data_IF_815082315129
#
_entry.id   IF_815082315129
#
_cell.length_a   1.000
_cell.length_b   1.000
_cell.length_c   1.000
_cell.angle_alpha   90.00
_cell.angle_beta   90.00
_cell.angle_gamma   90.00
#
_symmetry.space_group_name_H-M   'P 1'
#
loop_
_entity.id
_entity.type
_entity.pdbx_description
1 polymer ?
#
# COMPACT_ATOMS: atom_id res chain seq x y z
N UNK A 1 -9.60 1.66 -15.65
CA UNK A 1 -8.29 0.82 -15.73
C UNK A 1 -8.01 1.39 -14.61
N UNK A 2 -7.76 2.39 -13.55
CA UNK A 2 -7.25 2.92 -12.02
C UNK A 2 -7.92 1.81 -11.48
N UNK A 3 -9.14 1.77 -11.10
CA UNK A 3 -9.83 0.76 -10.30
C UNK A 3 -9.41 -0.86 -10.51
N UNK A 4 -9.12 -1.34 -11.89
CA UNK A 4 -8.76 -2.41 -11.97
C UNK A 4 -7.61 -3.24 -11.58
N UNK A 5 -6.67 -1.56 -11.87
CA UNK A 5 -4.85 -2.24 -11.42
C UNK A 5 -4.81 -1.86 -9.98
N UNK A 6 -5.54 -0.94 -9.03
CA UNK A 6 -5.54 -0.98 -7.48
C UNK A 6 -5.72 -2.31 -7.12
N UNK A 7 -6.72 -2.83 -7.55
CA UNK A 7 -7.12 -3.74 -6.33
C UNK A 7 -6.86 -5.50 -6.98
N UNK A 8 -6.58 -4.86 -8.14
CA UNK A 8 -5.42 -6.30 -8.65
C UNK A 8 -3.75 -6.38 -8.28
N UNK A 9 -3.45 -5.12 -7.82
CA UNK A 9 -2.28 -5.29 -6.84
C UNK A 9 -2.08 -5.53 -5.28
N UNK A 10 -3.61 -4.98 -5.17
CA UNK A 10 -3.81 -5.38 -3.79
C UNK A 10 -3.96 -6.90 -3.00
N UNK A 11 -4.50 -7.17 -4.45
CA UNK A 11 -5.96 -8.82 -3.95
C UNK A 11 -5.26 -10.15 -5.00
N UNK A 12 -5.17 -9.78 -6.11
CA UNK A 12 -4.27 -10.61 -7.33
C UNK A 12 -2.87 -11.02 -7.64
N UNK A 13 -2.11 -9.52 -7.35
CA UNK A 13 -0.63 -9.62 -7.27
C UNK A 13 0.23 -10.37 -6.35
N UNK A 14 -0.40 -10.30 -5.10
CA UNK A 14 -0.05 -10.42 -3.72
C UNK A 14 -0.59 -12.29 -4.04
N UNK A 15 -1.44 -13.04 -4.95
CA UNK A 15 -1.06 -14.29 -4.99
C UNK A 15 -0.20 -14.51 -6.25
N UNK A 16 -0.06 -14.29 -6.78
CA UNK A 16 1.15 -14.29 -8.12
C UNK A 16 2.22 -14.26 -7.47
N UNK A 17 2.56 -13.47 -6.09
CA UNK A 17 3.97 -13.21 -5.26
C UNK A 17 4.00 -14.95 -4.76
N UNK A 18 3.04 -14.99 -3.65
CA UNK A 18 2.70 -16.42 -3.16
C UNK A 18 3.10 -17.78 -4.02
N UNK A 19 2.57 -18.07 -5.12
CA UNK A 19 2.18 -18.68 -6.03
C UNK A 19 3.91 -18.96 -6.22
N UNK A 20 4.38 -18.01 -6.96
CA UNK A 20 5.62 -18.12 -7.72
C UNK A 20 7.03 -17.87 -6.81
N UNK A 21 6.59 -17.26 -5.80
CA UNK A 21 8.06 -17.14 -4.68
C UNK A 21 7.74 -18.92 -3.70
N UNK A 22 7.15 -18.80 -3.25
CA UNK A 22 7.02 -19.75 -1.93
C UNK A 22 5.87 -20.37 -2.47
N UNK A 23 6.12 -21.64 -3.56
CA UNK A 23 5.36 -22.47 -4.32
C UNK A 23 4.96 -23.59 -3.08
N UNK A 24 5.87 -23.68 -2.21
CA UNK A 24 5.28 -24.89 -1.24
C UNK A 24 4.86 -24.60 0.33
N UNK A 25 4.25 -23.09 0.48
CA UNK A 25 3.17 -22.53 1.72
C UNK A 25 2.65 -21.34 1.27
N UNK A 26 2.16 -21.52 -0.05
CA UNK A 26 2.25 -19.81 -0.89
C UNK A 26 0.39 -19.21 -0.58
N UNK A 27 -0.51 -20.56 -0.02
CA UNK A 27 -1.26 -20.34 0.77
C UNK A 27 -1.14 -19.87 2.21
N UNK A 28 -0.29 -19.90 2.96
CA UNK A 28 0.07 -19.50 4.46
C UNK A 28 0.64 -17.79 3.45
N UNK A 29 1.24 -17.88 3.10
CA UNK A 29 2.09 -16.50 2.45
C UNK A 29 1.11 -15.23 2.07
N UNK A 30 0.21 -16.25 1.07
CA UNK A 30 -0.76 -14.83 0.26
C UNK A 30 -2.37 -14.82 1.34
N UNK A 31 -2.31 -15.75 2.38
CA UNK A 31 -2.86 -15.16 3.65
C UNK A 31 -2.47 -14.04 4.78
N UNK A 32 -1.08 -14.30 4.26
CA UNK A 32 -0.23 -13.14 5.31
C UNK A 32 0.01 -11.76 4.39
N UNK A 33 0.15 -11.85 3.36
CA UNK A 33 0.17 -10.67 2.24
C UNK A 33 -1.30 -10.25 2.65
N UNK A 34 -2.45 -10.75 2.64
CA UNK A 34 -3.49 -10.57 2.63
C UNK A 34 -3.53 -9.39 3.71
N UNK A 35 -3.64 -9.84 4.67
CA UNK A 35 -3.78 -9.58 6.10
C UNK A 35 -2.99 -8.62 6.06
N UNK A 36 -1.85 -8.03 5.81
CA UNK A 36 -1.20 -6.75 5.28
C UNK A 36 -2.08 -5.43 4.89
N UNK A 37 -2.95 -5.68 3.83
CA UNK A 37 -4.08 -4.63 3.85
C UNK A 37 -4.99 -4.16 4.57
N UNK A 38 -4.56 -4.73 6.16
CA UNK A 38 -5.14 -4.38 7.64
C UNK A 38 -4.97 -3.09 7.71
N UNK A 39 -3.37 -2.02 7.18
CA UNK A 39 -3.29 -1.26 6.92
C UNK A 39 -3.82 -0.11 7.10
N UNK A 40 -4.84 -0.28 5.70
CA UNK A 40 -5.97 0.94 5.49
C UNK A 40 -6.98 1.30 6.57
N UNK A 41 -6.76 0.17 7.66
CA UNK A 41 -7.85 0.69 8.93
C UNK A 41 -7.50 2.41 9.26
N UNK A 42 -6.53 2.56 8.84
CA UNK A 42 -6.38 3.75 9.26
C UNK A 42 -6.97 4.75 8.51
N UNK A 43 -7.54 4.77 7.42
CA UNK A 43 -8.06 5.57 7.33
C UNK A 43 -9.44 6.17 7.50
N UNK A 44 -9.54 4.80 8.57
CA UNK A 44 -11.02 5.03 9.24
C UNK A 44 -10.52 6.38 10.49
N UNK A 45 -9.31 6.76 10.48
CA UNK A 45 -9.40 8.34 11.41
C UNK A 45 -8.56 9.21 10.62
N UNK A 46 -9.36 9.26 9.25
CA UNK A 46 -9.90 10.34 8.34
C UNK A 46 -11.15 11.04 8.83
N UNK A 47 -11.06 12.44 8.39
CA UNK A 47 -12.46 13.16 7.73
C UNK A 47 -11.97 14.00 6.55
N UNK A 48 -13.12 13.39 5.31
CA UNK A 48 -13.66 12.35 5.14
C UNK A 48 -13.38 11.51 5.37
N UNK A 49 -13.75 10.25 5.78
CA UNK A 49 -13.05 8.75 5.83
C UNK A 49 -12.89 7.93 4.39
N UNK A 50 -13.91 8.38 3.27
CA UNK A 50 -13.26 8.51 1.89
C UNK A 50 -13.58 9.76 1.48
N UNK A 51 -12.32 9.65 0.48
CA UNK A 51 -12.16 10.82 -0.67
C UNK A 51 -11.05 10.32 -1.61
N UNK A 52 -11.94 10.75 -3.32
CA UNK A 52 -11.54 9.97 -3.95
C UNK A 52 -10.47 10.99 -4.55
N UNK A 53 -10.13 11.82 -3.92
CA UNK A 53 -8.65 13.45 -4.26
C UNK A 53 -8.24 13.48 -3.41
N UNK A 54 -7.79 12.16 -2.59
CA UNK A 54 -7.20 12.51 -1.71
C UNK A 54 -5.73 11.22 -1.94
N UNK A 55 -4.43 11.43 -1.23
CA UNK A 55 -3.82 10.95 -1.69
C UNK A 55 -3.45 10.07 -0.36
N UNK A 56 -3.55 8.77 -0.13
CA UNK A 56 -3.35 8.10 1.16
C UNK A 56 -1.59 8.33 1.80
N UNK A 57 -1.04 8.51 0.95
CA UNK A 57 0.48 8.35 0.99
C UNK A 57 1.10 9.53 2.34
N UNK A 58 1.33 9.89 3.16
CA UNK A 58 2.04 11.03 3.87
C UNK A 58 0.73 11.65 4.74
N UNK A 59 -0.98 10.97 4.44
CA UNK A 59 -1.73 11.76 5.01
C UNK A 59 -2.32 10.73 6.25
N UNK A 60 -2.10 9.60 6.06
CA UNK A 60 -2.68 8.64 7.09
C UNK A 60 -1.67 8.31 7.89
N UNK A 61 -1.77 7.76 9.35
CA UNK A 61 -0.60 7.57 9.97
C UNK A 61 -0.13 6.63 9.97
N UNK A 62 -0.56 5.31 9.23
CA UNK A 62 0.34 3.97 8.55
C UNK A 62 0.82 4.00 7.61
N UNK A 63 0.50 5.00 6.68
CA UNK A 63 0.87 5.31 5.58
C UNK A 63 2.09 6.82 5.64
N UNK A 64 1.86 7.00 6.98
CA UNK A 64 3.22 8.55 7.16
C UNK A 64 4.43 7.97 6.59
N UNK A 65 5.13 9.21 6.16
CA UNK A 65 6.48 8.99 5.19
C UNK A 65 7.73 8.93 6.69
N UNK A 66 7.31 9.07 7.96
CA UNK A 66 8.09 8.22 9.38
C UNK A 66 8.07 6.80 9.53
N UNK A 67 7.02 6.07 8.98
CA UNK A 67 6.86 4.74 9.58
C UNK A 67 7.16 3.96 8.31
N UNK A 68 7.45 4.58 7.43
CA UNK A 68 7.70 3.57 5.77
C UNK A 68 9.42 2.77 6.00
N UNK A 69 10.20 4.19 6.66
CA UNK A 69 11.60 3.09 7.11
C UNK A 69 11.59 2.11 8.10
N UNK A 70 10.54 1.60 8.70
CA UNK A 70 10.55 0.67 10.00
C UNK A 70 10.19 -0.46 9.30
N UNK A 71 9.17 -0.45 8.33
CA UNK A 71 8.53 -1.64 7.31
C UNK A 71 9.51 -2.39 6.46
N UNK A 72 10.48 -1.05 5.78
CA UNK A 72 11.63 -1.53 5.15
C UNK A 72 12.59 -2.27 5.99
N UNK A 73 12.60 -1.74 7.30
CA UNK A 73 12.91 -2.52 8.35
C UNK A 73 12.66 -3.98 8.53
N UNK A 74 11.53 -4.49 8.24
CA UNK A 74 10.98 -5.44 8.35
C UNK A 74 11.67 -6.64 7.16
N UNK A 75 11.72 -5.85 6.12
CA UNK A 75 12.47 -7.31 5.15
C UNK A 75 13.47 -7.68 5.62
N UNK A 76 14.50 -6.87 6.42
CA UNK A 76 15.81 -8.24 7.03
C UNK A 76 15.45 -8.72 7.75
N UNK A 77 14.57 -8.91 9.00
CA UNK A 77 13.94 -10.06 9.65
C UNK A 77 13.40 -11.30 8.97
N UNK A 78 13.85 -12.50 9.36
CA UNK A 78 12.91 -13.47 8.57
C UNK A 78 11.90 -13.94 8.89
N UNK A 79 11.43 -13.60 10.56
CA UNK A 79 10.03 -13.79 10.68
C UNK A 79 9.34 -12.38 10.27
N UNK A 80 9.60 -11.76 10.19
CA UNK A 80 8.86 -10.09 9.69
C UNK A 80 8.85 -10.09 8.08
N UNK A 81 9.49 -10.37 7.23
CA UNK A 81 10.39 -10.59 6.19
C UNK A 81 8.70 -10.28 5.14
N UNK A 82 7.69 -11.13 5.09
CA UNK A 82 6.79 -11.47 4.44
C UNK A 82 6.03 -10.34 5.07
N UNK A 83 5.65 -10.03 6.21
CA UNK A 83 5.07 -8.76 6.27
C UNK A 83 5.15 -7.69 5.81
N UNK A 84 6.73 -7.40 5.86
CA UNK A 84 7.15 -5.94 5.50
C UNK A 84 7.11 -5.75 3.52
N UNK A 85 7.23 -7.46 3.20
CA UNK A 85 7.11 -6.95 1.81
C UNK A 85 5.16 -6.89 1.45
N UNK A 86 4.50 -7.31 1.95
CA UNK A 86 3.00 -7.25 1.92
C UNK A 86 2.75 -5.51 2.10
N UNK A 87 3.39 -5.24 3.36
CA UNK A 87 2.88 -3.64 3.30
C UNK A 87 3.74 -2.92 2.61
N UNK A 88 4.95 -3.15 2.17
CA UNK A 88 5.67 -2.43 1.35
C UNK A 88 4.90 -1.94 -0.16
N UNK A 89 4.24 -3.69 -0.45
CA UNK A 89 4.04 -4.00 -1.52
C UNK A 89 2.30 -2.94 -1.69
N UNK A 90 1.56 -2.76 -0.53
CA UNK A 90 0.46 -1.67 -0.94
C UNK A 90 0.52 -0.69 -0.55
N UNK A 91 2.12 0.05 -0.31
CA UNK A 91 2.41 1.40 0.22
C UNK A 91 2.63 1.87 -1.57
N UNK A 92 3.69 0.74 -2.04
CA UNK A 92 3.37 1.23 -3.91
C UNK A 92 2.27 1.50 -4.52
N UNK A 93 1.40 0.50 -4.20
CA UNK A 93 0.03 0.05 -4.72
C UNK A 93 -0.73 1.58 -4.29
N UNK A 94 -0.84 1.94 -3.50
CA UNK A 94 -1.49 3.50 -3.03
C UNK A 94 -0.93 4.39 -3.63
N UNK A 95 0.93 4.32 -3.95
CA UNK A 95 1.47 5.64 -4.17
C UNK A 95 1.04 5.58 -6.25
N UNK A 96 1.11 4.24 -6.19
CA UNK A 96 0.69 4.44 -8.04
C UNK A 96 -0.77 4.98 -8.47
N UNK A 97 -1.45 4.73 -7.01
CA UNK A 97 -3.16 4.82 -7.03
C UNK A 97 -3.09 6.98 -7.39
N UNK A 98 -1.99 7.33 -6.25
CA UNK A 98 -1.74 8.60 -5.75
C UNK A 98 -1.50 9.06 -7.59
N UNK A 99 -0.28 8.68 -7.95
CA UNK A 99 0.56 9.36 -9.45
C UNK A 99 -0.91 9.40 -10.54
N UNK A 100 -1.58 8.74 -10.63
CA UNK A 100 -2.55 8.53 -11.56
C UNK A 100 -3.79 9.06 -11.16
N UNK A 101 -4.04 9.78 -9.93
CA UNK A 101 -4.85 11.07 -9.50
C UNK A 101 -4.15 12.23 -9.90
N UNK A 102 -2.99 11.94 -9.65
CA UNK A 102 -2.51 13.49 -10.39
C UNK A 102 -2.46 14.06 -11.68
N UNK A 103 -2.76 12.86 -12.29
CA UNK A 103 -2.71 13.34 -14.19
C UNK A 103 -3.93 13.66 -13.94
N UNK A 104 -5.06 13.44 -13.32
CA UNK A 104 -6.63 14.10 -13.31
C UNK A 104 -7.00 14.82 -12.61
N UNK A 105 -5.93 15.56 -11.86
CA UNK A 105 -6.27 16.28 -10.50
C UNK A 105 -4.98 17.26 -9.83
N UNK A 106 -4.73 18.55 -10.52
CA UNK A 106 -3.27 19.53 -10.33
C UNK A 106 -3.78 19.64 -8.66
N UNK A 107 -5.00 20.05 -8.29
CA UNK A 107 -5.49 20.28 -6.69
C UNK A 107 -4.71 19.23 -6.03
N UNK A 108 -5.48 17.92 -6.70
CA UNK A 108 -4.77 16.86 -5.47
C UNK A 108 -3.43 16.58 -5.65
N UNK A 109 -2.76 17.05 -6.22
CA UNK A 109 -1.35 17.26 -6.54
C UNK A 109 -0.41 18.41 -5.39
N UNK A 110 -0.96 19.35 -5.52
CA UNK A 110 -0.55 20.34 -4.39
C UNK A 110 -1.34 20.22 -2.91
N UNK A 111 -2.08 19.20 -2.73
CA UNK A 111 -2.41 19.04 -1.16
C UNK A 111 -1.92 17.51 -0.79
N UNK A 112 -1.04 16.96 -1.64
CA UNK A 112 0.07 16.10 -1.23
C UNK A 112 1.19 16.52 -1.01
N UNK A 113 1.73 15.58 -0.10
CA UNK A 113 3.11 15.82 0.50
C UNK A 113 4.09 15.70 -0.72
N UNK A 114 3.84 15.25 -1.64
CA UNK A 114 4.92 14.96 -3.11
C UNK A 114 4.63 16.41 -3.74
N UNK A 115 4.02 17.17 -3.58
CA UNK A 115 4.22 18.70 -3.68
C UNK A 115 5.38 19.35 -2.76
N UNK A 116 5.60 19.31 -1.82
CA UNK A 116 6.39 19.54 -0.68
C UNK A 116 7.53 19.38 -1.07
N UNK A 117 8.04 18.28 -1.38
CA UNK A 117 9.06 17.63 -2.02
C UNK A 117 10.29 18.01 -2.71
#
# INVERSE_FOLDING_TARGET
MQFFVHYFLHLGFPFLIAWFVFPTRWKTVYLLLLATMLIDLDHLLAQPIFDASRCSIGFHPLHSLYIIPIYIGFIFFKKTRIVGIGILLHLVTDTIDCFWMFEKCGSCFQHSIFHAM
#
